data_IF_365270079599
#
_entry.id   IF_365270079599
#
_cell.length_a   1.000
_cell.length_b   1.000
_cell.length_c   1.000
_cell.angle_alpha   90.00
_cell.angle_beta   90.00
_cell.angle_gamma   90.00
#
_symmetry.space_group_name_H-M   'P 1'
#
loop_
_entity.id
_entity.type
_entity.pdbx_description
1 polymer ?
#
# COMPACT_ATOMS: atom_id res chain seq x y z
N UNK A 1 -21.74 -3.32 -2.25
CA UNK A 1 -22.16 -4.45 -3.25
C UNK A 1 -21.24 -4.22 -4.85
N UNK A 2 -20.90 -3.30 -5.70
CA UNK A 2 -20.16 -3.55 -7.06
C UNK A 2 -19.12 -4.37 -6.63
N UNK A 3 -17.94 -3.39 -5.51
CA UNK A 3 -16.62 -3.68 -5.06
C UNK A 3 -16.66 -4.95 -4.63
N UNK A 4 -17.74 -5.28 -4.03
CA UNK A 4 -17.72 -7.39 -3.52
C UNK A 4 -18.07 -8.13 -4.65
N UNK A 5 -18.99 -7.83 -5.58
CA UNK A 5 -19.27 -8.70 -6.47
C UNK A 5 -17.71 -8.71 -7.88
N UNK A 6 -17.06 -7.77 -8.16
CA UNK A 6 -15.94 -7.62 -8.38
C UNK A 6 -14.65 -8.39 -7.78
N UNK A 7 -14.77 -8.87 -6.57
CA UNK A 7 -14.08 -9.30 -5.68
C UNK A 7 -14.14 -10.95 -5.74
N UNK A 8 -15.48 -10.95 -5.92
CA UNK A 8 -16.07 -12.63 -6.13
C UNK A 8 -15.65 -12.88 -7.38
N UNK A 9 -15.83 -12.02 -8.61
CA UNK A 9 -15.60 -12.26 -9.84
C UNK A 9 -13.79 -12.79 -9.77
N UNK A 10 -12.80 -11.94 -9.21
CA UNK A 10 -11.50 -12.24 -9.34
C UNK A 10 -11.27 -13.21 -8.62
N UNK A 11 -11.94 -13.94 -7.64
CA UNK A 11 -11.79 -15.33 -6.81
C UNK A 11 -12.19 -16.27 -8.06
N UNK A 12 -13.58 -15.86 -8.83
CA UNK A 12 -13.64 -16.99 -9.87
C UNK A 12 -12.95 -17.64 -10.86
N UNK A 13 -12.56 -15.94 -11.53
CA UNK A 13 -12.03 -16.04 -12.67
C UNK A 13 -10.83 -16.09 -12.87
N UNK A 14 -10.04 -15.51 -11.41
CA UNK A 14 -8.41 -15.51 -11.49
C UNK A 14 -7.91 -14.51 -12.47
N UNK A 15 -6.89 -15.57 -13.67
CA UNK A 15 -6.48 -15.14 -15.11
C UNK A 15 -7.18 -14.59 -16.01
N UNK A 16 -8.65 -14.96 -15.93
CA UNK A 16 -9.49 -14.53 -16.88
C UNK A 16 -10.09 -12.95 -16.45
N UNK A 17 -9.58 -12.63 -15.03
CA UNK A 17 -10.37 -11.71 -14.16
C UNK A 17 -8.99 -10.41 -15.10
N UNK A 18 -7.82 -10.82 -15.02
CA UNK A 18 -6.83 -10.08 -15.17
C UNK A 18 -7.13 -9.29 -16.27
N UNK A 19 -7.39 -9.55 -17.60
CA UNK A 19 -8.03 -8.66 -18.76
C UNK A 19 -8.51 -7.22 -18.31
N UNK A 20 -9.16 -7.14 -16.86
CA UNK A 20 -10.48 -5.83 -17.01
C UNK A 20 -9.52 -5.37 -15.92
N UNK A 21 -8.36 -5.99 -15.22
CA UNK A 21 -7.61 -4.80 -14.48
C UNK A 21 -7.51 -3.62 -15.02
N UNK A 22 -7.36 -3.48 -15.91
CA UNK A 22 -6.74 -1.94 -16.96
C UNK A 22 -7.76 -1.10 -16.56
N UNK A 23 -8.83 -1.24 -16.60
CA UNK A 23 -10.44 -0.48 -16.68
C UNK A 23 -10.92 -0.48 -15.37
N UNK A 24 -10.78 -1.46 -14.91
CA UNK A 24 -11.11 -1.67 -12.89
C UNK A 24 -10.03 -1.07 -12.23
N UNK A 25 -8.75 -0.60 -12.14
CA UNK A 25 -7.76 -0.14 -11.32
C UNK A 25 -8.06 0.94 -10.93
N UNK A 26 -8.07 2.13 -12.19
CA UNK A 26 -7.95 3.46 -12.44
C UNK A 26 -9.21 3.90 -11.56
N UNK A 27 -10.53 2.78 -11.70
CA UNK A 27 -11.49 3.29 -10.91
C UNK A 27 -11.11 3.05 -9.34
N UNK A 28 -10.49 1.99 -9.20
CA UNK A 28 -10.00 2.29 -7.16
C UNK A 28 -9.22 2.94 -7.23
N UNK A 29 -8.09 3.40 -7.99
CA UNK A 29 -7.16 4.39 -7.60
C UNK A 29 -8.06 6.20 -7.52
N UNK A 30 -8.46 6.02 -8.05
CA UNK A 30 -9.65 7.20 -8.24
C UNK A 30 -10.47 7.06 -6.56
N UNK A 31 -11.00 6.43 -6.39
CA UNK A 31 -11.76 6.41 -4.98
C UNK A 31 -11.09 6.48 -4.15
N UNK A 32 -9.67 6.09 -3.88
CA UNK A 32 -8.67 6.32 -3.10
C UNK A 32 -8.26 8.02 -2.97
N UNK A 33 -7.85 8.41 -4.52
CA UNK A 33 -8.18 9.77 -4.34
C UNK A 33 -9.07 10.49 -3.34
N UNK A 34 -10.58 10.46 -3.89
CA UNK A 34 -11.43 10.81 -3.52
C UNK A 34 -11.83 10.71 -2.07
N UNK A 35 -11.58 9.32 -1.21
CA UNK A 35 -11.17 9.55 -0.27
C UNK A 35 -10.72 10.68 0.48
N UNK A 36 -9.38 10.86 -0.29
CA UNK A 36 -8.73 11.54 0.60
C UNK A 36 -8.84 13.02 0.56
N UNK A 37 -9.40 13.29 -0.75
CA UNK A 37 -10.26 14.80 -1.07
C UNK A 37 -11.27 15.32 -0.12
N UNK A 38 -12.12 13.87 0.41
CA UNK A 38 -13.22 14.45 0.71
C UNK A 38 -13.04 14.14 2.32
N UNK A 39 -11.79 13.62 2.37
CA UNK A 39 -11.64 13.19 4.14
C UNK A 39 -12.66 11.95 4.64
N UNK A 40 -13.59 10.82 3.32
CA UNK A 40 -14.05 10.01 3.70
C UNK A 40 -13.63 8.50 3.49
N UNK A 41 -13.21 8.04 4.29
CA UNK A 41 -12.07 6.77 4.32
C UNK A 41 -13.38 5.30 4.66
N UNK A 42 -14.99 5.47 4.56
CA UNK A 42 -15.81 4.27 4.51
C UNK A 42 -15.63 3.36 3.90
N UNK A 43 -15.01 3.85 2.40
CA UNK A 43 -14.57 2.66 1.48
C UNK A 43 -13.74 1.92 1.10
N UNK A 44 -12.57 2.70 1.75
CA UNK A 44 -10.77 2.60 1.32
C UNK A 44 -10.69 0.82 2.39
N UNK A 45 -11.09 0.61 3.26
CA UNK A 45 -10.93 -0.80 3.75
C UNK A 45 -11.40 -1.44 2.61
N UNK A 46 -12.63 -1.45 1.97
CA UNK A 46 -13.19 -2.41 1.08
C UNK A 46 -12.40 -2.61 0.10
N UNK A 47 -11.89 -1.42 -0.29
CA UNK A 47 -11.02 -1.02 -1.82
C UNK A 47 -9.87 -1.82 -1.37
N UNK A 48 -8.58 -1.60 -0.36
CA UNK A 48 -7.98 -2.20 -0.10
C UNK A 48 -7.66 -3.82 0.31
N UNK A 49 -8.96 -4.33 0.40
CA UNK A 49 -8.86 -5.69 0.62
C UNK A 49 -9.53 -6.68 -0.96
N UNK A 50 -10.35 -5.49 -1.65
CA UNK A 50 -10.29 -5.92 -3.26
C UNK A 50 -8.98 -5.97 -3.91
N UNK A 51 -8.31 -4.86 -4.07
CA UNK A 51 -6.91 -5.26 -3.95
C UNK A 51 -5.84 -5.81 -3.49
N UNK A 52 -6.09 -6.47 -2.50
CA UNK A 52 -4.92 -7.60 -2.37
C UNK A 52 -5.98 -9.03 -2.66
N UNK A 53 -7.24 -8.82 -3.23
CA UNK A 53 -7.57 -10.09 -4.10
C UNK A 53 -7.15 -10.13 -5.54
N UNK A 54 -6.95 -8.97 -6.36
CA UNK A 54 -6.03 -8.69 -7.54
C UNK A 54 -5.11 -9.40 -7.75
N UNK A 55 -3.93 -9.58 -6.76
CA UNK A 55 -2.60 -10.27 -6.30
C UNK A 55 -1.43 -9.19 -7.28
N UNK A 56 -1.10 -9.78 -8.15
CA UNK A 56 -0.19 -9.51 -8.81
C UNK A 56 -0.28 -7.91 -10.01
N UNK A 57 -0.35 -6.69 -9.72
CA UNK A 57 -0.64 -5.72 -10.55
C UNK A 57 0.61 -5.00 -11.40
N UNK A 58 1.62 -5.90 -11.71
CA UNK A 58 2.77 -5.23 -11.80
C UNK A 58 3.39 -4.20 -12.94
N UNK A 59 1.89 -3.82 -14.14
CA UNK A 59 2.01 -2.98 -15.36
C UNK A 59 1.20 -2.08 -14.41
N UNK A 60 0.59 -1.77 -13.39
CA UNK A 60 -0.42 -0.47 -13.01
C UNK A 60 0.30 -0.14 -12.08
N UNK A 61 1.91 -0.09 -11.31
CA UNK A 61 1.60 -0.27 -9.64
C UNK A 61 2.25 0.97 -9.88
N UNK A 62 3.23 1.70 -10.67
CA UNK A 62 3.49 2.90 -10.56
C UNK A 62 2.23 4.14 -10.17
N UNK A 63 0.79 3.80 -10.44
CA UNK A 63 -0.02 4.96 -10.24
C UNK A 63 -0.94 4.44 -8.83
N UNK A 64 -0.66 2.82 -8.28
CA UNK A 64 -1.13 2.35 -7.61
C UNK A 64 -0.38 2.65 -5.79
N UNK A 65 0.91 2.15 -6.16
CA UNK A 65 1.89 2.83 -5.21
C UNK A 65 1.62 4.52 -4.47
N UNK A 66 1.84 5.35 -5.36
CA UNK A 66 2.21 6.63 -5.10
C UNK A 66 0.51 6.75 -3.73
N UNK A 67 -0.57 6.53 -4.81
CA UNK A 67 -2.05 6.37 -3.88
C UNK A 67 -2.00 5.60 -2.36
N UNK A 68 -1.34 4.54 -2.81
CA UNK A 68 -1.68 3.79 -1.01
C UNK A 68 -0.33 4.35 -0.34
N UNK A 69 0.65 5.45 -0.38
CA UNK A 69 1.87 6.49 -0.03
C UNK A 69 1.37 7.23 1.12
N UNK A 70 0.23 7.66 0.11
CA UNK A 70 -0.75 8.71 0.60
C UNK A 70 -1.74 8.66 1.82
N UNK A 71 -2.29 7.37 1.77
CA UNK A 71 -3.41 7.13 2.83
C UNK A 71 -2.38 6.78 3.90
N UNK A 72 -1.12 6.72 4.52
CA UNK A 72 -0.25 6.82 5.38
C UNK A 72 0.17 7.75 6.19
N UNK A 73 -0.50 9.10 5.58
CA UNK A 73 -0.10 10.53 6.41
C UNK A 73 -1.67 11.25 6.42
N UNK A 74 -3.06 10.27 5.91
CA UNK A 74 -4.17 11.35 6.26
C UNK A 74 -4.98 10.87 7.75
N UNK A 75 -5.01 11.79 8.21
CA UNK A 75 -5.62 11.55 9.37
C UNK A 75 -7.39 10.76 9.31
N UNK A 76 -6.79 9.56 8.84
CA UNK A 76 -7.54 8.42 8.79
C UNK A 76 -7.22 7.57 10.21
N UNK A 77 -8.54 6.94 10.05
CA UNK A 77 -8.38 5.80 11.38
C UNK A 77 -6.98 4.62 11.30
N UNK A 78 -6.84 4.06 12.04
CA UNK A 78 -5.50 3.21 12.58
C UNK A 78 -5.79 2.13 11.71
N UNK A 79 -6.84 1.94 11.37
CA UNK A 79 -7.03 0.36 10.27
C UNK A 79 -6.66 0.82 9.04
N UNK A 80 -7.28 2.09 8.23
CA UNK A 80 -6.83 2.37 7.28
C UNK A 80 -5.73 2.72 6.84
N UNK A 81 -4.66 3.19 7.64
CA UNK A 81 -3.88 3.26 7.44
C UNK A 81 -2.83 1.84 7.51
N UNK A 82 -3.39 1.41 8.69
CA UNK A 82 -2.43 0.28 8.81
C UNK A 82 -2.90 -1.03 7.51
N UNK A 83 -3.97 -0.87 7.35
CA UNK A 83 -4.29 -1.64 5.65
C UNK A 83 -3.69 -1.34 5.17
N UNK A 84 -3.42 0.06 4.45
CA UNK A 84 -2.51 0.45 3.03
C UNK A 84 -1.36 0.05 3.24
N UNK A 85 -0.88 0.14 4.60
CA UNK A 85 0.58 -0.30 4.66
C UNK A 85 1.31 -1.93 4.99
N UNK A 86 -0.32 -2.52 5.18
CA UNK A 86 0.04 -3.88 4.59
C UNK A 86 -0.46 -4.33 3.30
N UNK A 87 -0.97 -3.91 2.74
CA UNK A 87 -1.00 -4.14 1.44
C UNK A 87 0.26 -3.98 0.36
N UNK A 88 0.45 -2.57 0.60
CA UNK A 88 1.88 -2.24 -0.32
C UNK A 88 2.88 -3.03 0.40
N UNK A 89 3.28 -3.20 1.58
CA UNK A 89 4.22 -4.41 2.31
C UNK A 89 4.15 -5.78 1.28
N UNK A 90 3.01 -5.97 1.19
CA UNK A 90 2.38 -7.11 -0.15
C UNK A 90 3.00 -6.99 -1.13
N UNK A 91 3.13 -5.83 -1.68
CA UNK A 91 3.31 -5.68 -3.11
C UNK A 91 4.85 -5.16 -3.67
N UNK A 92 5.94 -4.95 -2.58
CA UNK A 92 6.94 -4.71 -2.64
C UNK A 92 7.64 -5.86 -3.32
N UNK A 93 7.38 -6.93 -3.53
CA UNK A 93 8.18 -8.25 -4.28
C UNK A 93 7.79 -8.35 -5.67
N UNK A 94 6.56 -7.28 -5.82
CA UNK A 94 6.42 -7.59 -6.77
C UNK A 94 6.33 -6.53 -8.02
N UNK A 95 7.61 -5.64 -7.36
CA UNK A 95 7.65 -4.18 -7.76
C UNK A 95 9.07 -3.53 -8.06
N UNK A 96 9.42 -3.02 -9.47
CA UNK A 96 10.51 -2.40 -9.57
C UNK A 96 10.60 -1.40 -8.87
N UNK A 97 10.37 -1.31 -7.57
CA UNK A 97 10.21 0.17 -6.63
C UNK A 97 11.28 1.24 -6.69
N UNK A 98 12.15 0.37 -7.40
CA UNK A 98 13.74 1.62 -7.56
C UNK A 98 13.00 2.88 -7.42
N UNK A 99 11.99 3.43 -8.76
CA UNK A 99 11.94 4.86 -8.47
C UNK A 99 10.91 5.69 -7.66
N UNK A 100 10.51 4.95 -6.28
CA UNK A 100 10.10 5.13 -5.19
C UNK A 100 10.29 4.73 -3.76
N UNK A 101 11.45 3.96 -3.91
CA UNK A 101 12.35 3.82 -2.45
C UNK A 101 12.20 5.11 -1.42
N UNK A 102 13.17 5.86 -1.98
CA UNK A 102 13.40 7.09 -1.11
C UNK A 102 12.21 7.78 -0.36
N UNK A 103 11.26 7.55 -1.51
CA UNK A 103 9.40 7.87 -0.81
C UNK A 103 9.15 7.54 0.28
N UNK A 104 8.70 6.39 -0.41
CA UNK A 104 8.63 4.95 0.72
C UNK A 104 9.04 4.95 1.89
N UNK A 105 10.51 5.22 2.04
CA UNK A 105 10.95 4.81 3.34
C UNK A 105 10.76 5.99 3.80
N UNK A 106 10.32 7.09 3.64
CA UNK A 106 10.69 8.74 4.07
C UNK A 106 9.48 8.74 4.71
N UNK A 107 8.23 8.06 4.00
CA UNK A 107 6.70 7.93 4.37
C UNK A 107 6.47 7.63 5.56
N UNK A 108 7.26 6.00 5.59
CA UNK A 108 7.38 5.29 6.85
C UNK A 108 7.87 5.29 7.74
N UNK A 109 9.20 6.26 7.92
CA UNK A 109 9.80 6.96 8.66
C UNK A 109 8.55 7.83 9.58
N UNK A 110 8.18 8.40 8.84
CA UNK A 110 6.85 9.76 9.67
C UNK A 110 6.36 8.87 10.43
N UNK A 111 5.32 7.58 10.08
CA UNK A 111 4.57 6.85 10.64
C UNK A 111 5.14 6.00 11.55
N UNK A 112 6.35 6.05 11.62
CA UNK A 112 7.57 5.42 13.05
C UNK A 112 7.23 6.08 13.45
N UNK A 113 7.62 7.24 13.62
CA UNK A 113 7.78 8.68 14.40
C UNK A 113 6.89 9.03 15.20
N UNK A 114 5.64 8.30 15.29
CA UNK A 114 4.56 8.27 15.44
C UNK A 114 4.05 7.78 16.79
N UNK A 115 3.16 8.07 17.86
CA UNK A 115 2.82 7.80 18.92
C UNK A 115 1.72 6.18 18.84
N UNK A 116 1.77 6.04 17.91
CA UNK A 116 0.42 4.79 17.46
C UNK A 116 1.37 3.05 17.32
N UNK A 117 1.32 2.38 18.59
CA UNK A 117 2.17 1.20 18.44
C UNK A 117 1.56 0.30 17.11
N UNK A 118 0.31 0.26 16.68
CA UNK A 118 -0.29 -0.75 16.00
C UNK A 118 0.61 -0.37 14.63
N UNK A 119 0.36 1.06 14.58
CA UNK A 119 1.31 1.32 12.91
C UNK A 119 2.75 1.27 13.02
N UNK A 120 3.22 1.29 14.11
CA UNK A 120 4.71 0.73 14.09
C UNK A 120 5.00 -0.72 14.02
N UNK A 121 4.54 -1.78 14.46
CA UNK A 121 4.44 -2.95 14.07
C UNK A 121 3.89 -3.40 12.18
N UNK A 122 3.07 -2.45 12.34
CA UNK A 122 2.75 -2.49 10.51
C UNK A 122 4.24 -2.20 9.64
N UNK A 123 4.70 -0.90 10.20
CA UNK A 123 5.81 0.06 8.97
C UNK A 123 7.08 -1.12 9.53
N UNK A 124 7.28 -1.44 10.66
CA UNK A 124 8.98 -2.61 10.82
C UNK A 124 8.57 -3.26 9.81
N UNK A 125 7.56 -4.33 9.60
CA UNK A 125 7.16 -5.48 8.84
C UNK A 125 7.32 -4.88 7.24
N UNK A 126 7.37 -3.40 7.12
CA UNK A 126 7.34 -3.39 5.83
C UNK A 126 8.53 -2.77 5.60
N UNK A 127 9.17 -2.46 6.26
CA UNK A 127 10.69 -2.05 6.39
C UNK A 127 11.50 -3.02 6.31
N UNK A 128 11.15 -4.45 7.03
CA UNK A 128 11.97 -5.65 7.33
C UNK A 128 11.47 -6.10 5.52
N UNK A 129 10.50 -5.81 4.71
CA UNK A 129 10.05 -6.58 3.67
C UNK A 129 11.20 -5.98 2.05
N UNK A 130 10.93 -4.56 2.70
CA UNK A 130 12.17 -3.77 1.69
C UNK A 130 13.25 -3.90 1.89
N UNK A 131 13.83 -4.21 2.83
CA UNK A 131 15.37 -4.95 3.24
C UNK A 131 15.53 -5.64 2.77
N UNK A 132 14.97 -6.56 2.82
CA UNK A 132 14.65 -8.20 2.23
C UNK A 132 14.79 -7.91 0.40
N UNK A 133 13.79 -7.13 0.07
CA UNK A 133 13.74 -7.21 -1.38
C UNK A 133 15.08 -5.97 -2.10
N UNK A 134 15.69 -5.36 -1.19
CA UNK A 134 16.41 -4.34 -1.66
C UNK A 134 18.13 -4.74 -1.65
N UNK A 135 18.11 -5.39 -0.45
CA UNK A 135 19.87 -6.46 -0.22
C UNK A 135 20.27 -4.84 0.33
N UNK A 136 21.66 -4.96 -0.54
CA UNK A 136 22.70 -3.83 -0.07
C UNK A 136 22.07 -2.30 -0.40
N UNK A 137 21.11 -2.33 -1.33
CA UNK A 137 20.58 -1.17 -2.23
C UNK A 137 20.03 -0.23 -0.30
N UNK A 138 19.53 -0.94 0.60
CA UNK A 138 18.49 -0.73 1.62
C UNK A 138 19.59 0.03 2.48
N UNK A 139 21.20 -0.03 2.78
CA UNK A 139 21.89 0.48 3.60
C UNK A 139 21.80 1.37 4.07
N UNK A 140 21.95 2.14 3.40
CA UNK A 140 21.65 3.81 3.17
C UNK A 140 20.73 4.49 3.91
N UNK A 141 19.42 3.63 4.26
CA UNK A 141 18.29 3.54 4.66
C UNK A 141 18.48 3.54 6.28
N UNK A 142 18.86 2.40 7.02
CA UNK A 142 19.71 2.29 8.12
C UNK A 142 20.10 2.43 9.27
N UNK A 143 21.24 3.33 9.32
CA UNK A 143 21.21 4.60 10.41
C UNK A 143 19.92 5.51 11.08
N UNK A 144 19.12 6.05 9.52
CA UNK A 144 18.09 6.78 9.69
C UNK A 144 16.69 6.39 10.59
N UNK A 145 16.84 5.03 10.34
CA UNK A 145 15.67 4.44 10.89
C UNK A 145 16.16 3.83 12.27
N UNK A 146 17.04 3.45 12.70
CA UNK A 146 17.21 2.92 13.71
C UNK A 146 17.01 4.25 14.66
N UNK A 147 18.22 5.41 14.58
CA UNK A 147 17.27 6.47 15.45
C UNK A 147 16.01 6.60 16.06
N UNK A 148 14.78 5.81 15.40
CA UNK A 148 13.54 6.12 15.49
C UNK A 148 13.12 5.41 16.44
N UNK A 149 13.63 3.94 16.48
CA UNK A 149 13.59 2.92 17.22
C UNK A 149 14.39 2.74 19.03
N UNK A 150 15.40 3.78 19.13
CA UNK A 150 15.74 3.84 20.23
C UNK A 150 14.79 5.08 21.03
#
# INVERSE_FOLDING_TARGET
MILHLVELLCLALNDEFRKYLPDILPCCIQLLTDAERFNDYTYVITILHTLEVFGTLDEHMHLLFPALIRLFKVDASVEVRCGAIKILTRLIPCVQVTGHISSLVHHLKLVLDGNKEELRKAVIAALHCLAHALGEDFTIFIPSIHKLMV
#
